data_IF_210610861808
#
_entry.id   IF_210610861808
#
_cell.length_a   1.000
_cell.length_b   1.000
_cell.length_c   1.000
_cell.angle_alpha   90.00
_cell.angle_beta   90.00
_cell.angle_gamma   90.00
#
_symmetry.space_group_name_H-M   'P 1'
#
loop_
_entity.id
_entity.type
_entity.pdbx_description
1 polymer ?
#
# COMPACT_ATOMS: atom_id res chain seq x y z
N UNK A 1 -10.78 -0.38 17.61
CA UNK A 1 -9.91 0.34 16.64
C UNK A 1 -9.00 -0.25 15.94
N UNK A 2 -8.34 0.25 14.80
CA UNK A 2 -6.88 -0.84 14.17
C UNK A 2 -6.07 0.22 13.59
N UNK A 3 -5.08 -0.35 13.11
CA UNK A 3 -4.14 0.22 11.77
C UNK A 3 -4.18 -0.67 10.95
N UNK A 4 -4.81 -0.61 9.38
CA UNK A 4 -4.69 -1.21 8.75
C UNK A 4 -3.44 -0.54 7.51
N UNK A 5 -2.29 -1.37 7.68
CA UNK A 5 -1.32 -1.08 7.00
C UNK A 5 -1.50 -1.88 5.19
N UNK A 6 -1.55 -1.25 4.03
CA UNK A 6 -1.51 -2.27 2.80
C UNK A 6 0.16 -1.48 2.55
N UNK A 7 0.54 -2.73 1.89
CA UNK A 7 2.39 -2.68 1.27
C UNK A 7 2.09 -2.63 0.04
N UNK A 8 2.56 -1.80 -0.51
CA UNK A 8 2.02 -1.45 -2.07
C UNK A 8 3.22 -1.69 -2.86
N UNK A 9 3.72 -2.54 -3.94
CA UNK A 9 4.47 -2.93 -4.01
C UNK A 9 5.16 -1.60 -5.38
N UNK A 10 6.28 -1.40 -5.78
CA UNK A 10 6.72 -0.38 -6.98
C UNK A 10 6.73 -1.32 -8.09
N UNK A 11 6.68 -2.25 -8.33
CA UNK A 11 6.87 -3.41 -9.17
C UNK A 11 5.54 -4.00 -9.15
N UNK A 12 5.62 -4.72 -10.92
CA UNK A 12 4.98 -6.12 -10.82
C UNK A 12 5.22 -7.17 -10.84
N UNK A 13 3.97 -8.57 -10.68
CA UNK A 13 4.89 -9.97 -11.05
C UNK A 13 6.25 -9.89 -11.86
N UNK A 14 6.40 -9.32 -13.20
CA UNK A 14 6.93 -9.51 -14.63
C UNK A 14 8.60 -8.23 -14.13
N UNK A 15 8.80 -7.75 -13.03
CA UNK A 15 9.51 -6.61 -12.71
C UNK A 15 9.20 -5.41 -13.11
N UNK A 16 8.56 -5.15 -13.80
CA UNK A 16 7.81 -4.00 -14.70
C UNK A 16 7.71 -2.39 -13.43
N UNK A 17 7.94 -1.30 -13.32
CA UNK A 17 8.04 -0.72 -12.77
C UNK A 17 6.39 -0.07 -12.72
N UNK A 18 5.46 -0.30 -11.60
CA UNK A 18 4.17 0.18 -11.83
C UNK A 18 3.60 1.87 -11.80
N UNK A 19 3.23 2.46 -12.36
CA UNK A 19 2.96 3.89 -13.09
C UNK A 19 2.53 4.75 -11.31
N UNK A 20 2.93 5.61 -11.27
CA UNK A 20 2.31 6.73 -10.28
C UNK A 20 1.20 6.81 -9.91
N UNK A 21 0.73 7.27 -11.17
CA UNK A 21 -0.61 7.27 -10.93
C UNK A 21 -1.78 6.27 -9.90
N UNK A 22 -1.40 4.97 -9.80
CA UNK A 22 -1.93 3.95 -9.50
C UNK A 22 -1.52 4.06 -8.06
N UNK A 23 -0.91 4.36 -7.31
CA UNK A 23 -0.53 5.28 -6.44
C UNK A 23 -1.83 6.13 -6.03
N UNK A 24 -1.70 7.45 -6.71
CA UNK A 24 -2.57 8.14 -6.21
C UNK A 24 -3.68 7.58 -6.27
N UNK A 25 -4.67 6.81 -7.36
CA UNK A 25 -5.85 6.78 -7.27
C UNK A 25 -6.40 5.87 -6.03
N UNK A 26 -5.30 4.90 -5.57
CA UNK A 26 -5.59 4.35 -3.53
C UNK A 26 -5.27 5.32 -3.03
N UNK A 27 -4.76 6.47 -2.82
CA UNK A 27 -4.72 7.53 -1.79
C UNK A 27 -6.15 7.94 -1.89
N UNK A 28 -6.30 8.61 -3.01
CA UNK A 28 -7.85 9.55 -3.20
C UNK A 28 -9.12 8.57 -2.43
N UNK A 29 -8.80 7.31 -3.34
CA UNK A 29 -9.49 5.63 -2.25
C UNK A 29 -10.12 6.34 -1.26
N UNK A 30 -8.95 6.05 -0.60
CA UNK A 30 -8.58 5.51 1.29
C UNK A 30 -9.04 6.90 1.66
N UNK A 31 -8.67 8.37 1.19
CA UNK A 31 -9.05 9.48 2.22
C UNK A 31 -10.37 9.56 1.99
N UNK A 32 -10.99 9.19 0.84
CA UNK A 32 -12.38 9.71 0.41
C UNK A 32 -13.58 8.74 1.46
N UNK A 33 -12.93 7.41 1.59
CA UNK A 33 -13.51 6.24 2.60
C UNK A 33 -13.30 6.70 3.88
N UNK A 34 -12.34 6.59 4.10
CA UNK A 34 -11.82 6.77 5.78
C UNK A 34 -11.21 8.03 6.75
N UNK A 35 -11.61 9.46 5.30
CA UNK A 35 -11.12 10.90 5.88
C UNK A 35 -9.46 11.32 6.36
N UNK A 36 -8.63 10.19 6.03
CA UNK A 36 -7.23 10.51 6.42
C UNK A 36 -6.84 9.48 5.96
N UNK A 37 -5.52 8.97 5.43
CA UNK A 37 -3.90 8.72 4.72
C UNK A 37 -2.52 8.84 5.81
N UNK A 38 -1.62 7.95 6.16
CA UNK A 38 -0.56 8.24 6.15
C UNK A 38 0.70 7.39 5.19
N UNK A 39 1.04 7.74 4.61
CA UNK A 39 1.63 7.38 3.53
C UNK A 39 3.50 7.60 3.77
N UNK A 40 4.23 6.48 3.38
CA UNK A 40 5.71 6.14 3.91
C UNK A 40 6.28 5.16 3.27
N UNK A 41 7.35 5.40 2.85
CA UNK A 41 8.39 4.34 1.76
C UNK A 41 8.48 3.07 2.98
N UNK A 42 8.57 1.73 2.46
CA UNK A 42 9.94 0.82 3.07
C UNK A 42 10.63 0.12 2.11
N UNK A 43 11.65 0.93 2.10
CA UNK A 43 13.08 0.73 1.47
C UNK A 43 13.84 1.42 2.13
N UNK A 44 15.51 1.29 1.53
CA UNK A 44 16.19 2.25 2.36
C UNK A 44 16.00 3.76 1.58
N UNK A 45 15.95 4.95 2.63
CA UNK A 45 15.83 6.12 2.26
C UNK A 45 17.03 6.85 1.26
N UNK A 46 16.75 6.46 -0.16
CA UNK A 46 17.61 7.47 -0.92
C UNK A 46 15.95 8.29 -1.61
N UNK A 47 16.51 9.30 -1.21
CA UNK A 47 15.49 10.38 -1.53
C UNK A 47 14.92 10.90 -2.83
N UNK A 48 15.73 9.83 -3.66
CA UNK A 48 15.13 10.44 -5.40
C UNK A 48 14.22 9.26 -5.84
N UNK A 49 12.62 9.74 -5.79
CA UNK A 49 11.65 9.80 -6.82
C UNK A 49 12.40 9.25 -8.15
N UNK A 50 13.30 7.88 -8.42
CA UNK A 50 13.75 7.67 -9.66
C UNK A 50 15.04 8.21 -9.78
N UNK A 51 16.08 7.66 -9.57
CA UNK A 51 17.33 7.85 -9.79
C UNK A 51 18.28 6.15 -9.96
N UNK A 52 18.29 5.68 -11.18
CA UNK A 52 18.76 4.39 -11.72
C UNK A 52 19.30 3.59 -11.12
N UNK A 53 18.93 2.30 -11.08
CA UNK A 53 19.94 1.23 -11.74
C UNK A 53 20.98 1.04 -10.83
N UNK A 54 20.59 -0.07 -9.98
CA UNK A 54 21.21 -0.74 -9.23
C UNK A 54 20.98 -1.87 -8.55
N UNK A 55 20.63 -2.91 -8.87
CA UNK A 55 20.02 -4.41 -8.23
C UNK A 55 19.65 -4.26 -6.79
N UNK A 56 18.52 -3.69 -6.50
CA UNK A 56 18.10 -3.23 -5.25
C UNK A 56 16.59 -4.19 -5.29
N UNK A 57 17.14 -4.80 -3.86
CA UNK A 57 16.30 -5.77 -3.37
C UNK A 57 14.32 -5.57 -3.58
N UNK A 58 14.25 -6.61 -3.89
CA UNK A 58 12.71 -6.88 -4.76
C UNK A 58 11.65 -6.59 -3.67
N UNK A 59 12.00 -5.94 -2.40
CA UNK A 59 11.03 -5.59 -1.48
C UNK A 59 10.94 -4.32 -0.82
N UNK A 60 10.80 -3.35 -2.12
CA UNK A 60 10.58 -2.23 -2.04
C UNK A 60 8.94 -1.79 -2.03
N UNK A 61 8.28 -1.49 -1.48
CA UNK A 61 6.69 -1.39 -1.33
C UNK A 61 6.73 0.49 -0.63
N UNK A 62 5.53 0.92 -1.25
CA UNK A 62 4.63 1.77 -0.28
C UNK A 62 3.88 1.59 1.00
N UNK A 63 4.25 1.81 2.05
CA UNK A 63 3.40 1.41 2.87
C UNK A 63 2.46 2.62 3.11
N UNK A 64 0.60 2.56 2.89
CA UNK A 64 -0.48 3.21 3.29
C UNK A 64 -0.56 2.67 4.37
N UNK A 65 -1.36 3.42 5.36
CA UNK A 65 -1.81 3.46 6.76
C UNK A 65 -2.99 4.11 7.06
N UNK A 66 -3.68 3.67 7.13
CA UNK A 66 -5.45 4.23 7.95
C UNK A 66 -5.88 3.55 8.89
N UNK A 67 -6.23 4.44 9.79
CA UNK A 67 -6.68 4.18 11.68
C UNK A 67 -8.38 4.14 11.37
N UNK A 68 -8.79 3.12 11.70
CA UNK A 68 -10.35 2.81 11.43
C UNK A 68 -11.01 2.16 13.07
N UNK A 69 -11.80 2.58 13.50
CA UNK A 69 -12.62 1.99 14.98
C UNK A 69 -12.91 0.59 14.56
N UNK A 70 -13.72 0.48 13.55
CA UNK A 70 -14.32 -1.11 13.24
C UNK A 70 -13.31 -1.75 12.11
N UNK A 71 -13.52 -3.08 11.98
CA UNK A 71 -12.75 -3.53 10.99
C UNK A 71 -13.62 -4.41 9.85
N UNK A 72 -13.79 -3.54 9.37
CA UNK A 72 -15.07 -4.46 7.98
C UNK A 72 -14.39 -5.35 7.29
N UNK A 73 -13.61 -6.73 7.50
CA UNK A 73 -13.12 -7.24 6.62
C UNK A 73 -13.35 -7.70 5.25
N UNK A 74 -14.91 -7.91 5.04
CA UNK A 74 -15.90 -8.09 3.56
C UNK A 74 -14.93 -6.84 2.70
N UNK A 75 -15.05 -5.83 2.85
CA UNK A 75 -14.69 -4.39 2.52
C UNK A 75 -12.97 -4.86 2.03
N UNK A 76 -12.17 -4.76 3.17
CA UNK A 76 -10.82 -5.37 3.19
C UNK A 76 -10.26 -6.57 2.43
N UNK A 77 -11.31 -7.78 2.19
CA UNK A 77 -10.71 -8.56 1.27
C UNK A 77 -11.07 -8.44 0.02
N UNK A 78 -12.55 -7.48 -0.38
CA UNK A 78 -12.76 -7.07 -1.86
C UNK A 78 -11.49 -6.40 -2.02
N UNK A 79 -11.70 -4.72 -1.56
CA UNK A 79 -10.33 -4.24 -2.06
C UNK A 79 -9.19 -4.70 -2.06
N UNK A 80 -8.50 -5.89 -1.51
CA UNK A 80 -7.65 -6.47 -1.42
C UNK A 80 -7.51 -7.16 -2.61
N UNK A 81 -8.50 -8.12 -3.33
CA UNK A 81 -8.48 -8.34 -4.59
C UNK A 81 -8.37 -7.17 -5.39
N UNK A 82 -9.00 -6.63 -5.67
CA UNK A 82 -8.99 -5.09 -6.73
C UNK A 82 -7.62 -4.95 -7.09
N UNK A 83 -6.91 -4.52 -5.98
CA UNK A 83 -5.57 -4.09 -5.47
C UNK A 83 -4.22 -5.20 -6.31
N UNK A 84 -4.89 -6.32 -5.73
CA UNK A 84 -4.25 -7.33 -6.62
C UNK A 84 -3.98 -7.57 -8.36
N UNK A 85 -5.42 -7.50 -8.57
CA UNK A 85 -5.78 -6.90 -10.07
C UNK A 85 -5.18 -5.86 -10.78
N UNK A 86 -5.19 -4.59 -10.02
CA UNK A 86 -4.79 -3.41 -10.17
C UNK A 86 -3.46 -3.00 -10.55
N UNK A 87 -2.18 -3.81 -9.23
CA UNK A 87 -1.06 -3.92 -8.94
C UNK A 87 -0.29 -4.92 -10.02
N UNK A 88 -1.35 -6.07 -10.77
CA UNK A 88 -1.09 -7.31 -11.35
C UNK A 88 -0.03 -7.98 -10.24
N UNK A 89 -0.11 -8.37 -9.45
CA UNK A 89 0.60 -8.96 -8.21
C UNK A 89 -0.51 -9.85 -7.56
N UNK A 90 0.13 -11.19 -7.62
CA UNK A 90 -0.62 -12.69 -7.23
C UNK A 90 -1.36 -12.76 -5.56
N UNK A 91 -0.42 -12.02 -4.81
CA UNK A 91 -0.54 -11.76 -3.73
C UNK A 91 -0.65 -10.11 -3.21
N UNK A 92 -1.26 -9.46 -2.27
CA UNK A 92 -0.77 -8.37 -2.21
C UNK A 92 -1.00 -8.56 0.14
N UNK A 93 -0.58 -7.95 1.04
CA UNK A 93 -0.45 -8.12 2.08
C UNK A 93 -1.32 -6.57 2.10
N UNK A 94 -2.17 -6.69 2.68
CA UNK A 94 -2.96 -5.78 3.64
C UNK A 94 -3.18 -6.25 5.13
N UNK A 95 -2.85 -5.95 6.14
CA UNK A 95 -2.67 -6.24 7.34
C UNK A 95 -3.59 -5.29 8.62
N UNK A 96 -4.32 -5.96 9.87
CA UNK A 96 -4.59 -5.27 10.43
C UNK A 96 -4.25 -5.66 12.08
N UNK A 97 -3.58 -4.31 12.64
CA UNK A 97 -2.96 -4.28 14.08
C UNK A 97 -4.24 -4.24 14.58
N UNK A 98 -4.58 -4.68 15.85
CA UNK A 98 -5.47 -3.96 17.15
C UNK A 98 -4.87 -3.22 17.79
N UNK A 99 -5.21 -1.82 17.82
CA UNK A 99 -4.73 -0.82 18.79
C UNK A 99 -5.54 -0.31 20.11
N UNK A 100 -4.46 0.00 20.94
CA UNK A 100 -5.38 1.28 22.24
C UNK A 100 -4.47 2.41 22.17
N UNK A 101 -5.44 3.01 22.59
CA UNK A 101 -4.83 4.73 22.77
C UNK A 101 -4.66 4.98 24.15
N UNK A 102 -3.09 5.42 24.28
CA UNK A 102 -3.09 5.58 25.66
C UNK A 102 -3.56 7.32 26.39
#
# INVERSE_FOLDING_TARGET
MYLIQLLLPLYDNDQQALPKSLFGMVSDELIEHFGGLTTYSRAPASGYWLEDGDNAVHDESVVYEVMVDELDRSWWADYRAELERRFRQEMLVIRAHALMLL
#
